data_IF_577159113452
#
_entry.id   IF_577159113452
#
_cell.length_a   1.000
_cell.length_b   1.000
_cell.length_c   1.000
_cell.angle_alpha   90.00
_cell.angle_beta   90.00
_cell.angle_gamma   90.00
#
_symmetry.space_group_name_H-M   'P 1'
#
loop_
_entity.id
_entity.type
_entity.pdbx_description
1 polymer ?
#
# COMPACT_ATOMS: atom_id res chain seq x y z
N UNK A 1 43.14 45.22 29.82
CA UNK A 1 43.14 44.92 28.35
C UNK A 1 42.26 43.40 28.07
N UNK A 2 41.82 42.38 29.37
CA UNK A 2 40.90 41.19 29.39
C UNK A 2 39.39 41.66 29.18
N UNK A 3 39.15 42.56 29.63
CA UNK A 3 37.83 42.87 28.88
C UNK A 3 37.34 42.94 28.00
N UNK A 4 38.03 43.59 26.81
CA UNK A 4 37.74 43.86 25.53
C UNK A 4 38.17 42.41 24.83
N UNK A 5 38.81 41.39 25.31
CA UNK A 5 39.19 39.71 24.72
C UNK A 5 38.10 39.53 25.38
N UNK A 6 37.63 39.29 26.36
CA UNK A 6 36.33 38.53 26.83
C UNK A 6 34.97 38.93 25.68
N UNK A 7 34.42 40.35 25.85
CA UNK A 7 33.30 41.11 24.99
C UNK A 7 33.55 40.68 23.49
N UNK A 8 34.61 40.59 23.25
CA UNK A 8 34.83 40.41 21.51
C UNK A 8 34.53 38.30 21.33
N UNK A 9 35.16 37.74 22.15
CA UNK A 9 34.69 36.39 22.54
C UNK A 9 33.40 36.14 22.54
N UNK A 10 32.56 36.73 23.57
CA UNK A 10 31.10 36.59 23.78
C UNK A 10 29.89 37.04 22.28
N UNK A 11 30.60 38.23 21.75
CA UNK A 11 30.39 38.32 20.22
C UNK A 11 30.78 37.58 19.26
N UNK A 12 31.62 37.04 18.79
CA UNK A 12 32.33 36.21 18.47
C UNK A 12 31.44 34.78 18.30
N UNK A 13 31.35 34.35 19.73
CA UNK A 13 30.23 33.35 20.46
C UNK A 13 29.06 33.27 19.99
N UNK A 14 28.47 34.48 19.62
CA UNK A 14 26.91 34.80 19.52
C UNK A 14 26.82 34.72 18.19
N UNK A 15 27.79 35.26 17.36
CA UNK A 15 27.59 35.34 15.94
C UNK A 15 27.71 33.68 15.56
N UNK A 16 28.13 32.72 15.97
CA UNK A 16 28.60 31.52 15.47
C UNK A 16 27.67 30.71 15.85
N UNK A 17 26.79 30.61 17.13
CA UNK A 17 25.58 30.18 17.27
C UNK A 17 24.65 30.67 16.28
N UNK A 18 24.45 31.84 16.06
CA UNK A 18 23.39 32.63 15.27
C UNK A 18 23.42 31.82 13.67
N UNK A 19 25.05 31.87 13.32
CA UNK A 19 25.24 30.48 11.73
C UNK A 19 24.77 29.66 11.87
N UNK A 20 25.14 28.59 12.94
CA UNK A 20 24.85 27.22 13.32
C UNK A 20 23.69 27.27 13.44
N UNK A 21 22.66 27.97 14.38
CA UNK A 21 21.04 28.21 13.76
C UNK A 21 20.68 28.61 12.74
N UNK A 22 20.71 29.83 11.67
CA UNK A 22 20.47 29.76 10.74
C UNK A 22 20.80 28.44 9.52
N UNK A 23 21.74 28.23 9.54
CA UNK A 23 22.14 26.52 8.68
C UNK A 23 21.24 25.76 9.11
N UNK A 24 21.17 25.20 10.19
CA UNK A 24 20.21 24.39 10.95
C UNK A 24 18.98 24.64 10.50
N UNK A 25 17.92 26.15 10.47
CA UNK A 25 17.27 26.02 9.50
C UNK A 25 16.66 25.97 7.89
N UNK A 26 18.04 26.29 7.66
CA UNK A 26 18.66 26.28 6.11
C UNK A 26 18.29 24.36 6.09
N UNK A 27 19.05 23.91 6.42
CA UNK A 27 18.98 22.46 6.56
C UNK A 27 17.25 21.64 6.57
N UNK A 28 16.77 22.20 7.74
CA UNK A 28 15.41 21.49 8.26
C UNK A 28 14.25 22.08 6.82
N UNK A 29 14.41 23.54 6.72
CA UNK A 29 13.99 24.25 5.64
C UNK A 29 13.76 22.64 4.20
N UNK A 30 15.28 22.70 3.79
CA UNK A 30 15.65 22.15 1.95
C UNK A 30 15.52 20.48 2.32
N UNK A 31 15.73 19.73 4.18
CA UNK A 31 15.18 18.16 4.02
C UNK A 31 13.71 18.69 3.90
N UNK A 32 12.77 19.15 4.38
CA UNK A 32 11.09 19.16 4.56
C UNK A 32 10.92 19.15 2.98
N UNK A 33 11.40 19.96 2.01
CA UNK A 33 10.98 20.08 0.71
C UNK A 33 11.33 18.86 -0.62
N UNK A 34 12.73 18.41 0.10
CA UNK A 34 12.94 17.15 -0.93
C UNK A 34 12.43 15.83 0.01
N UNK A 35 11.88 15.63 0.86
CA UNK A 35 11.13 14.47 1.49
C UNK A 35 9.37 14.82 1.86
N UNK A 36 8.76 15.55 1.80
CA UNK A 36 7.39 16.34 1.82
C UNK A 36 6.60 15.80 1.30
N UNK A 37 6.91 14.43 0.01
CA UNK A 37 5.92 13.65 -1.02
C UNK A 37 6.33 12.55 -1.33
N UNK A 38 6.95 12.13 -0.55
CA UNK A 38 7.48 10.31 -0.72
C UNK A 38 5.91 9.82 -0.54
N UNK A 39 6.05 8.84 -1.65
CA UNK A 39 4.43 8.09 -1.00
C UNK A 39 2.91 8.76 -1.93
N UNK A 40 2.06 8.05 -2.10
CA UNK A 40 0.69 8.68 -2.25
C UNK A 40 -0.37 8.61 -0.96
N UNK A 41 -1.39 9.25 -1.06
CA UNK A 41 -2.67 9.42 -0.36
C UNK A 41 -3.25 8.34 -0.58
N UNK A 42 -3.79 7.53 0.70
CA UNK A 42 -5.22 7.00 -0.08
C UNK A 42 -6.51 7.76 -0.63
N UNK A 43 -6.62 7.32 -1.75
CA UNK A 43 -8.12 8.09 -2.15
C UNK A 43 -9.27 7.51 -1.21
N UNK A 44 -9.59 6.79 -0.51
CA UNK A 44 -10.38 6.34 0.22
C UNK A 44 -10.55 7.11 0.85
N UNK A 45 -12.46 7.67 1.40
CA UNK A 45 -12.80 8.47 2.03
C UNK A 45 -12.68 8.23 3.35
N UNK A 46 -11.87 9.35 3.80
CA UNK A 46 -11.58 8.96 5.52
C UNK A 46 -10.32 8.52 5.57
N UNK A 47 -9.55 7.89 5.03
CA UNK A 47 -8.65 7.23 5.28
C UNK A 47 -6.97 7.88 5.28
N UNK A 48 -6.92 8.97 4.46
CA UNK A 48 -5.53 9.65 4.34
C UNK A 48 -4.37 9.03 4.74
N UNK A 49 -4.17 8.29 4.72
CA UNK A 49 -3.24 7.35 5.24
C UNK A 49 -2.09 7.38 4.21
N UNK A 50 -0.71 8.02 4.45
CA UNK A 50 -0.14 8.14 3.00
C UNK A 50 1.20 6.75 3.16
N UNK A 51 0.89 5.87 2.04
CA UNK A 51 1.64 5.02 1.70
C UNK A 51 2.92 5.09 0.85
N UNK A 52 3.60 4.48 1.15
CA UNK A 52 5.59 4.70 0.09
C UNK A 52 5.19 3.49 -0.54
N UNK A 53 4.52 2.37 -0.60
CA UNK A 53 3.71 1.57 -1.88
C UNK A 53 2.49 1.80 -2.75
N UNK A 54 1.51 3.00 -2.95
CA UNK A 54 0.57 3.03 -3.04
C UNK A 54 0.22 1.82 -4.07
N UNK A 55 -1.14 1.54 -4.10
CA UNK A 55 -1.24 0.00 -5.13
C UNK A 55 -2.71 1.08 -5.88
N UNK A 56 -2.18 1.02 -7.34
CA UNK A 56 -3.49 1.63 -8.04
C UNK A 56 -4.05 0.41 -8.53
N UNK A 57 -5.40 1.16 -8.61
CA UNK A 57 -6.63 0.10 -9.08
C UNK A 57 -6.80 -0.11 -10.72
N UNK A 58 -7.16 -0.96 -11.38
CA UNK A 58 -6.91 -1.02 -12.85
C UNK A 58 -8.11 -0.35 -13.01
N UNK A 59 -9.41 -0.85 -12.28
CA UNK A 59 -10.69 -0.27 -12.51
C UNK A 59 -10.89 1.05 -12.48
N UNK A 60 -10.39 2.31 -11.45
CA UNK A 60 -10.62 3.33 -11.32
C UNK A 60 -9.48 4.08 -11.43
N UNK A 61 -8.13 3.77 -11.51
CA UNK A 61 -6.75 4.02 -11.61
C UNK A 61 -6.26 5.49 -10.54
N UNK A 62 -7.34 5.33 -9.41
CA UNK A 62 -7.06 5.98 -8.06
C UNK A 62 -5.69 4.71 -7.18
N UNK A 63 -5.08 5.23 -6.55
CA UNK A 63 -4.32 5.02 -5.50
C UNK A 63 -5.01 4.73 -3.75
N UNK A 64 -4.44 3.34 -3.83
CA UNK A 64 -4.99 3.28 -2.06
C UNK A 64 -3.88 2.53 -1.07
N UNK A 65 -3.77 2.71 -0.11
CA UNK A 65 -2.81 1.84 0.76
C UNK A 65 -3.47 0.35 1.14
N UNK A 66 -2.30 -0.27 1.93
CA UNK A 66 -2.65 -1.89 1.85
C UNK A 66 -4.14 -2.15 2.47
N UNK A 67 -4.92 -1.48 3.24
CA UNK A 67 -6.07 -1.84 3.69
C UNK A 67 -7.34 -1.49 2.66
N UNK A 68 -6.86 -1.00 1.71
CA UNK A 68 -7.70 -0.55 0.93
C UNK A 68 -7.37 -0.47 -0.37
N UNK A 69 -6.80 -1.56 -0.98
CA UNK A 69 -6.31 -2.66 -1.82
C UNK A 69 -7.02 -3.21 -3.10
N UNK A 70 -8.26 -3.73 -2.02
CA UNK A 70 -9.06 -4.24 -2.79
C UNK A 70 -10.41 -3.66 -3.25
N UNK A 71 -11.04 -4.41 -4.17
CA UNK A 71 -12.03 -3.01 -5.12
C UNK A 71 -13.11 -2.92 -3.64
N UNK A 72 -13.49 -4.10 -3.08
CA UNK A 72 -14.29 -3.70 -1.92
C UNK A 72 -13.93 -2.96 -1.03
N UNK A 73 -12.77 -2.99 -0.48
CA UNK A 73 -12.39 -2.16 0.57
C UNK A 73 -12.41 -0.89 0.32
N UNK A 74 -12.49 -0.19 -0.79
CA UNK A 74 -12.10 1.24 -1.18
C UNK A 74 -13.78 1.79 -2.05
N UNK A 75 -14.77 0.36 -1.76
CA UNK A 75 -16.36 0.94 -2.51
C UNK A 75 -15.73 1.20 -3.93
N UNK A 76 -14.65 0.76 -4.98
CA UNK A 76 -14.47 0.87 -6.27
C UNK A 76 -16.16 0.76 -6.96
N UNK A 77 -15.96 2.04 -7.92
CA UNK A 77 -17.56 2.27 -8.74
C UNK A 77 -17.43 1.59 -9.92
N UNK A 78 -16.32 0.92 -10.47
CA UNK A 78 -15.84 0.32 -11.69
C UNK A 78 -15.82 -1.40 -11.54
N UNK A 79 -15.54 -1.10 -10.00
CA UNK A 79 -15.39 -2.98 -9.74
C UNK A 79 -16.29 -3.63 -10.88
N UNK A 80 -17.96 -3.47 -10.93
CA UNK A 80 -18.30 -3.88 -12.22
C UNK A 80 -18.38 -5.69 -11.38
N UNK A 81 -18.29 -5.86 -10.05
CA UNK A 81 -18.01 -7.41 -9.79
C UNK A 81 -16.29 -8.29 -10.01
N UNK A 82 -15.61 -7.58 -10.49
CA UNK A 82 -14.48 -8.11 -10.45
C UNK A 82 -13.15 -8.68 -9.19
N UNK A 83 -14.26 -8.21 -8.15
CA UNK A 83 -13.38 -9.27 -6.85
C UNK A 83 -14.07 -10.04 -6.84
N UNK A 84 -13.46 -10.90 -7.86
CA UNK A 84 -13.64 -12.73 -8.21
C UNK A 84 -13.34 -13.33 -6.70
N UNK A 85 -13.71 -13.91 -5.67
CA UNK A 85 -13.68 -15.07 -4.53
C UNK A 85 -13.44 -15.76 -5.61
N UNK A 86 -12.01 -16.91 -4.77
CA UNK A 86 -11.77 -18.11 -5.75
C UNK A 86 -11.35 -18.81 -4.75
N UNK A 87 -12.08 -20.53 -5.15
CA UNK A 87 -11.42 -21.27 -4.48
C UNK A 87 -10.71 -22.30 -5.26
N UNK A 88 -9.77 -23.02 -4.86
CA UNK A 88 -8.62 -23.69 -5.55
C UNK A 88 -8.45 -24.96 -5.26
N UNK A 89 -9.05 -25.56 -6.23
CA UNK A 89 -9.49 -27.24 -6.27
C UNK A 89 -8.40 -28.22 -6.02
N UNK A 90 -8.49 -28.78 -3.95
CA UNK A 90 -7.58 -29.77 -4.30
C UNK A 90 -7.70 -30.78 -4.90
N UNK A 91 -8.31 -31.50 -5.41
CA UNK A 91 -8.73 -32.03 -6.74
C UNK A 91 -7.79 -32.39 -7.68
N UNK A 92 -8.59 -30.63 -8.76
CA UNK A 92 -7.23 -31.12 -10.25
C UNK A 92 -7.14 -30.06 -9.49
N UNK A 93 -6.38 -28.78 -8.93
CA UNK A 93 -5.78 -27.69 -8.92
C UNK A 93 -5.99 -26.57 -9.62
N UNK A 94 -7.56 -26.25 -10.30
CA UNK A 94 -8.25 -25.75 -11.18
C UNK A 94 -8.50 -24.69 -10.08
N UNK A 95 -8.40 -23.25 -10.34
CA UNK A 95 -9.69 -22.43 -9.95
C UNK A 95 -10.86 -22.24 -10.32
N UNK A 96 -11.99 -22.56 -9.04
CA UNK A 96 -13.25 -21.91 -9.34
C UNK A 96 -13.52 -20.93 -8.93
N UNK A 97 -14.06 -19.83 -9.61
CA UNK A 97 -14.30 -18.45 -9.35
C UNK A 97 -15.24 -18.37 -9.01
N UNK A 98 -15.85 -17.60 -7.70
CA UNK A 98 -17.13 -17.29 -7.26
C UNK A 98 -17.94 -15.90 -7.25
N UNK A 99 -18.67 -15.74 -7.21
CA UNK A 99 -19.83 -14.40 -7.46
C UNK A 99 -20.47 -14.20 -5.95
N UNK A 100 -20.78 -12.74 -5.77
CA UNK A 100 -20.88 -12.12 -4.90
C UNK A 100 -21.92 -12.88 -3.64
N UNK A 101 -22.75 -13.66 -3.95
CA UNK A 101 -23.50 -14.68 -3.07
C UNK A 101 -23.12 -16.16 -3.34
N UNK A 102 -22.31 -16.56 -3.75
CA UNK A 102 -22.68 -17.91 -4.08
C UNK A 102 -22.13 -18.85 -3.14
N UNK A 103 -21.98 -19.99 -2.42
CA UNK A 103 -21.70 -20.64 -1.54
C UNK A 103 -20.31 -21.72 -1.82
N UNK A 104 -19.35 -21.39 -1.44
CA UNK A 104 -17.87 -21.69 -1.52
C UNK A 104 -18.01 -24.06 -2.08
N UNK A 105 -18.87 -24.11 -0.96
CA UNK A 105 -19.36 -25.54 -1.31
C UNK A 105 -20.30 -26.00 -2.76
N UNK A 106 -21.39 -25.42 -2.28
CA UNK A 106 -22.11 -25.47 -3.44
C UNK A 106 -21.30 -26.07 -4.70
N UNK A 107 -20.64 -24.21 -4.88
CA UNK A 107 -19.94 -24.15 -6.74
C UNK A 107 -18.53 -25.29 -6.69
N UNK A 108 -17.82 -25.65 -5.46
CA UNK A 108 -17.39 -26.72 -5.58
C UNK A 108 -17.79 -27.83 -5.57
N UNK A 109 -18.95 -28.76 -5.01
CA UNK A 109 -19.74 -29.89 -5.51
C UNK A 109 -19.97 -29.82 -7.14
N UNK A 110 -20.86 -28.29 -7.69
CA UNK A 110 -20.80 -28.09 -8.75
C UNK A 110 -19.72 -28.82 -10.24
N UNK A 111 -18.69 -27.93 -9.46
CA UNK A 111 -17.34 -28.12 -10.23
C UNK A 111 -16.87 -30.02 -10.37
N UNK A 112 -16.91 -30.43 -9.39
CA UNK A 112 -17.28 -32.08 -8.85
C UNK A 112 -18.33 -32.65 -10.39
N UNK A 113 -19.48 -32.37 -9.70
CA UNK A 113 -20.43 -33.00 -10.78
C UNK A 113 -20.92 -32.70 -12.10
N UNK A 114 -19.66 -31.52 -12.48
CA UNK A 114 -19.84 -31.07 -14.12
C UNK A 114 -18.87 -31.98 -14.72
N UNK A 115 -18.41 -32.89 -14.55
CA UNK A 115 -17.13 -33.84 -15.69
C UNK A 115 -15.68 -33.32 -16.00
N UNK A 116 -15.83 -31.90 -15.10
CA UNK A 116 -14.49 -31.34 -15.84
C UNK A 116 -13.86 -31.59 -14.50
N UNK A 117 -14.09 -31.72 -13.32
CA UNK A 117 -13.14 -32.30 -12.32
C UNK A 117 -11.92 -33.48 -12.63
N UNK A 118 -10.92 -33.21 -13.61
CA UNK A 118 -10.03 -34.30 -13.38
C UNK A 118 -8.91 -34.19 -12.58
N UNK A 119 -8.64 -35.50 -11.31
CA UNK A 119 -8.32 -35.44 -10.09
C UNK A 119 -6.69 -35.79 -10.75
N UNK A 120 -5.71 -34.73 -10.73
CA UNK A 120 -4.65 -35.48 -11.02
C UNK A 120 -3.73 -36.51 -10.65
N UNK A 121 -4.00 -37.50 -10.73
CA UNK A 121 -3.31 -39.21 -9.88
C UNK A 121 -3.79 -40.25 -10.32
N UNK A 122 -5.01 -40.78 -11.14
CA UNK A 122 -5.67 -41.75 -11.27
C UNK A 122 -4.73 -42.43 -12.68
N UNK A 123 -3.27 -42.63 -12.07
CA UNK A 123 -2.78 -43.55 -13.07
C UNK A 123 -3.13 -44.93 -12.61
N UNK A 124 -4.38 -45.67 -13.20
CA UNK A 124 -4.48 -46.70 -12.94
C UNK A 124 -3.93 -47.88 -13.46
N UNK A 125 -3.36 -49.04 -12.99
CA UNK A 125 -3.03 -49.96 -13.15
C UNK A 125 -3.34 -50.65 -14.00
N UNK A 126 -2.91 -51.35 -15.18
CA UNK A 126 -3.72 -52.34 -16.37
C UNK A 126 -2.45 -53.20 -16.60
#
# INVERSE_FOLDING_TARGET
>A
NSFNFKKGNRERQAIVILLLKYLCLIILATLMAEFGDVGAHCAMSGCRQQDFLPFECDCCHSKFCLSHRSYKAHGCPLAGGRDTLAIICPLCKKTIKLLENDDPNEKWEAHLAASECVPRGGGGGG
#
